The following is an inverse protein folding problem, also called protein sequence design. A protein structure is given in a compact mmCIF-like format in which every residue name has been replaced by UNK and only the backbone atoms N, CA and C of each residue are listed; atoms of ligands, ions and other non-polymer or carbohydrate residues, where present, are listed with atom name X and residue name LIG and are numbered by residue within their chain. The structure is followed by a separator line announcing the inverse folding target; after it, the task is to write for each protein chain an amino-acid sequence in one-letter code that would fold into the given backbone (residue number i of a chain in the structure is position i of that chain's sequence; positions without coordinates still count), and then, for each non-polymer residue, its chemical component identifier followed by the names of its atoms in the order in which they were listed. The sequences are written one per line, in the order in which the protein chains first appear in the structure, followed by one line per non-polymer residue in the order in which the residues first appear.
data_IF_982531776007
#
_entry.id   IF_982531776007
#
_cell.length_a   1.000
_cell.length_b   1.000
_cell.length_c   1.000
_cell.angle_alpha   90.00
_cell.angle_beta   90.00
_cell.angle_gamma   90.00
#
_symmetry.space_group_name_H-M   'P 1'
#
loop_
_entity.id
_entity.type
_entity.pdbx_description
1 polymer ?
#
# COMPACT_ATOMS: atom_id res chain seq x y z
N UNK A 1 14.42 11.31 10.48
CA UNK A 1 13.64 11.82 9.61
C UNK A 1 13.25 11.45 8.23
N UNK A 2 12.53 10.87 7.68
CA UNK A 2 12.34 10.01 6.44
C UNK A 2 12.48 10.99 5.45
N UNK A 3 13.40 10.46 4.54
CA UNK A 3 13.32 11.13 3.23
C UNK A 3 12.17 11.05 2.26
N UNK A 4 12.04 11.81 1.77
CA UNK A 4 10.98 11.99 0.78
C UNK A 4 11.18 11.05 -0.22
N UNK A 5 12.03 10.71 -0.47
CA UNK A 5 11.85 9.74 -1.88
C UNK A 5 11.82 8.60 -1.39
N UNK A 6 11.86 8.07 -0.06
CA UNK A 6 11.68 6.77 0.67
C UNK A 6 10.47 6.77 1.06
N UNK A 7 9.50 7.43 0.94
CA UNK A 7 7.86 7.45 1.04
C UNK A 7 7.66 7.99 -0.12
N UNK A 8 8.23 8.21 -0.92
CA UNK A 8 7.09 8.45 -2.41
C UNK A 8 7.83 7.03 -3.20
N UNK A 9 8.55 5.84 -2.58
CA UNK A 9 8.68 4.73 -3.00
C UNK A 9 7.81 3.18 -2.46
N UNK A 10 7.44 4.06 -1.29
CA UNK A 10 6.45 3.20 -0.38
C UNK A 10 5.25 3.81 -0.93
N UNK A 11 4.39 4.82 -1.28
CA UNK A 11 3.44 5.26 -1.59
C UNK A 11 3.33 4.16 -3.23
N UNK A 12 4.26 4.29 -3.79
CA UNK A 12 4.05 4.04 -5.18
C UNK A 12 4.44 2.55 -4.92
N UNK A 13 4.68 1.18 -4.01
CA UNK A 13 4.74 0.43 -3.64
C UNK A 13 3.08 0.01 -3.27
N UNK A 14 2.80 0.57 -2.42
CA UNK A 14 0.81 0.43 -2.36
C UNK A 14 0.28 1.05 -3.16
N UNK A 15 0.37 1.79 -4.24
CA UNK A 15 -0.29 1.89 -5.54
C UNK A 15 -0.26 0.70 -6.22
N UNK A 16 0.94 0.19 -6.80
CA UNK A 16 1.29 -1.05 -7.25
C UNK A 16 1.10 -1.98 -6.75
N UNK A 17 0.19 -2.27 -5.99
CA UNK A 17 -0.41 -3.23 -5.14
C UNK A 17 -2.15 -3.21 -5.34
N UNK A 18 -2.34 -2.15 -5.10
CA UNK A 18 -3.95 -1.85 -5.43
C UNK A 18 -4.03 -1.45 -6.68
N UNK A 19 -3.72 -1.88 -7.71
CA UNK A 19 -3.54 -1.79 -9.14
C UNK A 19 -3.50 -3.85 -9.46
N UNK A 20 -3.03 -4.42 -8.56
CA UNK A 20 -2.72 -5.61 -8.53
C UNK A 20 -4.04 -6.62 -8.15
N UNK A 21 -4.91 -5.47 -7.70
CA UNK A 21 -6.48 -6.93 -7.15
C UNK A 21 -7.64 -5.20 -6.95
N UNK A 22 -8.93 -5.92 -7.12
CA UNK A 22 -9.16 -6.73 -8.07
C UNK A 22 -9.68 -6.99 -9.30
N UNK A 23 -10.11 -5.58 -9.72
CA UNK A 23 -9.88 -5.29 -11.06
C UNK A 23 -9.05 -3.97 -11.24
N UNK A 24 -7.61 -3.67 -11.95
CA UNK A 24 -8.10 -4.74 -13.00
C UNK A 24 -7.12 -5.74 -13.51
N UNK A 25 -7.18 -6.56 -12.17
CA UNK A 25 -6.27 -7.51 -11.89
C UNK A 25 -4.63 -8.09 -12.31
N UNK A 26 -4.09 -6.96 -12.78
CA UNK A 26 -2.87 -6.88 -13.09
C UNK A 26 -1.92 -7.53 -11.96
N UNK A 27 -2.27 -8.68 -11.37
CA UNK A 27 -1.37 -9.80 -10.70
C UNK A 27 0.44 -9.17 -10.57
N UNK A 28 0.50 -9.27 -11.98
CA UNK A 28 2.28 -9.08 -12.10
C UNK A 28 2.70 -8.01 -11.27
N UNK A 29 1.80 -7.01 -11.24
CA UNK A 29 2.40 -5.76 -10.39
C UNK A 29 2.67 -5.78 -9.05
N UNK A 30 2.16 -6.92 -8.54
CA UNK A 30 2.36 -7.42 -7.06
C UNK A 30 3.58 -7.80 -6.95
N UNK A 31 4.46 -8.25 -7.83
CA UNK A 31 6.15 -8.74 -7.67
C UNK A 31 6.58 -7.09 -7.97
N UNK A 32 6.00 -6.39 -8.91
CA UNK A 32 7.18 -5.24 -9.30
C UNK A 32 7.11 -3.98 -7.96
N UNK A 33 5.38 -4.20 -7.55
CA UNK A 33 5.39 -3.77 -6.19
C UNK A 33 6.71 -3.53 -4.79
N UNK A 34 6.76 -4.90 -4.78
CA UNK A 34 8.22 -5.29 -3.99
C UNK A 34 9.32 -4.77 -4.48
N UNK A 35 9.86 -4.19 -5.64
CA UNK A 35 11.08 -3.74 -5.66
C UNK A 35 11.18 -2.11 -5.24
N UNK A 36 10.11 -1.48 -5.52
CA UNK A 36 9.94 0.02 -4.90
C UNK A 36 9.84 0.04 -3.00
N UNK A 37 9.45 -1.14 -2.69
CA UNK A 37 8.81 -1.24 -1.13
C UNK A 37 10.64 -1.63 -0.61
N UNK A 38 11.60 -2.53 -1.15
CA UNK A 38 12.55 -3.24 -0.61
C UNK A 38 13.61 -1.88 -1.05
N UNK A 39 13.39 -0.85 -2.05
CA UNK A 39 14.40 0.31 -1.99
C UNK A 39 14.56 1.55 -0.82
N UNK A 40 12.68 1.52 -0.21
CA UNK A 40 12.16 2.38 0.52
C UNK A 40 13.05 2.16 2.41
N UNK A 41 13.23 0.79 2.50
CA UNK A 41 13.75 0.36 3.79
C UNK A 41 15.40 0.23 3.92
N UNK A 42 16.04 0.52 2.47
CA UNK A 42 17.15 0.28 2.48
C UNK A 42 18.34 0.90 3.56
N UNK A 43 18.63 0.07 4.18
CA UNK A 43 19.33 0.99 5.57
C UNK A 43 19.00 1.76 6.33
N UNK A 44 17.32 1.28 6.35
CA UNK A 44 16.69 1.83 7.40
C UNK A 44 16.60 0.87 8.61
N UNK A 45 16.13 1.84 9.73
CA UNK A 45 16.02 0.87 11.31
C UNK A 45 14.89 0.40 11.66
N UNK A 46 14.67 -0.82 12.20
CA UNK A 46 13.81 -1.23 12.15
C UNK A 46 13.06 -0.40 12.51
N UNK A 47 12.57 0.18 13.06
CA UNK A 47 11.48 0.89 13.60
C UNK A 47 10.86 1.72 12.14
N UNK A 48 12.32 2.25 11.42
CA UNK A 48 11.44 3.12 9.85
C UNK A 48 11.22 2.35 8.91
N UNK A 49 11.51 1.04 8.71
CA UNK A 49 11.40 0.29 8.03
C UNK A 49 10.18 -0.19 8.07
N UNK A 50 9.65 -1.32 9.18
CA UNK A 50 7.81 -1.55 9.84
C UNK A 50 7.28 -0.05 9.57
N UNK A 51 7.44 1.02 9.63
CA UNK A 51 6.74 2.41 9.63
C UNK A 51 6.11 2.97 8.14
N UNK A 52 7.19 2.64 7.14
CA UNK A 52 7.21 2.36 5.92
C UNK A 52 6.69 1.53 5.13
N UNK A 53 7.00 0.18 5.45
CA UNK A 53 6.18 -0.84 5.21
C UNK A 53 4.19 -0.99 5.57
N UNK A 54 4.04 -0.35 6.53
CA UNK A 54 2.35 0.10 7.05
C UNK A 54 2.33 1.22 6.44
N UNK A 55 3.10 1.77 6.22
CA UNK A 55 2.39 3.35 5.22
C UNK A 55 2.14 2.89 3.67
N UNK A 56 3.10 1.98 3.45
CA UNK A 56 2.67 1.33 1.78
C UNK A 56 1.46 0.20 1.61
N UNK A 57 1.22 -0.42 3.31
CA UNK A 57 0.09 -1.05 3.27
C UNK A 57 -0.98 -0.48 3.35
N UNK A 58 -1.17 0.55 4.29
CA UNK A 58 -2.14 1.70 4.29
C UNK A 58 -2.37 1.79 3.64
N UNK A 59 -2.35 2.19 2.25
CA UNK A 59 -2.25 3.09 1.13
C UNK A 59 -2.89 1.82 0.49
N UNK A 60 -2.43 0.85 0.15
CA UNK A 60 -3.06 -0.47 -0.41
C UNK A 60 -4.29 -0.69 0.05
N UNK A 61 -4.38 -0.98 1.18
CA UNK A 61 -5.48 -1.13 2.63
C UNK A 61 -7.04 -0.40 2.39
N UNK A 62 -6.17 0.59 2.39
CA UNK A 62 -7.74 1.86 1.57
C UNK A 62 -8.35 2.16 1.00
N UNK A 63 -7.59 1.55 -0.55
CA UNK A 63 -8.00 1.54 -1.62
C UNK A 63 -8.66 0.03 -1.57
N UNK A 64 -8.27 -0.93 -1.49
CA UNK A 64 -8.74 -2.56 -1.26
C UNK A 64 -10.03 -2.50 -0.34
N UNK A 65 -10.33 -1.56 0.35
CA UNK A 65 -10.93 -1.97 1.79
C UNK A 65 -12.19 -0.84 1.31
N UNK A 66 -12.20 -0.12 0.38
CA UNK A 66 -13.45 1.26 0.80
C UNK A 66 -14.48 0.90 0.18
N UNK A 67 -14.96 -0.16 -0.38
CA UNK A 67 -16.25 -0.65 -0.37
C UNK A 67 -16.80 -1.25 0.95
N UNK A 68 -15.63 -1.08 1.70
CA UNK A 68 -16.70 -1.52 3.21
C UNK A 68 -17.24 -0.58 3.90
N UNK A 69 -17.18 0.55 3.21
CA UNK A 69 -17.93 2.12 3.60
C UNK A 69 -18.92 1.54 2.86
N UNK A 70 -19.45 0.99 1.53
CA UNK A 70 -20.56 0.91 1.14
C UNK A 70 -21.08 -0.07 1.34
N UNK A 71 -20.76 -1.21 1.98
CA UNK A 71 -21.32 -1.84 2.76
C UNK A 71 -21.92 -2.22 3.67
N UNK A 72 -21.24 -1.05 4.77
CA UNK A 72 -21.73 -0.82 6.23
C UNK A 72 -22.77 0.36 5.84
N UNK A 73 -23.20 0.96 4.83
CA UNK A 73 -24.10 2.04 4.92
C UNK A 73 -25.52 1.35 3.91
N UNK A 74 -24.90 0.63 2.93
CA UNK A 74 -26.17 0.11 2.43
C UNK A 74 -26.71 -1.12 3.38
N UNK A 75 -26.16 -2.55 4.14
CA UNK A 75 -26.79 -3.07 4.70
C UNK A 75 -26.70 -2.95 6.36
N UNK A 76 -25.53 -2.42 6.83
CA UNK A 76 -25.50 -2.03 7.87
C UNK A 76 -27.08 -1.32 8.51
N UNK A 77 -27.94 -0.65 7.88
CA UNK A 77 -28.41 0.58 8.43
C UNK A 77 -28.24 1.30 9.56
N UNK A 78 -26.83 1.82 9.71
CA UNK A 78 -26.48 2.64 10.32
C UNK A 78 -26.11 4.42 9.79
#
# INVERSE_FOLDING_TARGET
MFDRKRISCAVLSGVLLTLSFPTPSWFFLAWLAMVPLMFSIESCSYRQSFLLGWFAGFVHFTSLLYWIYYVVNHYGKV
#
